data_IF_338095699455
#
_entry.id   IF_338095699455
#
_cell.length_a   1.000
_cell.length_b   1.000
_cell.length_c   1.000
_cell.angle_alpha   90.00
_cell.angle_beta   90.00
_cell.angle_gamma   90.00
#
_symmetry.space_group_name_H-M   'P 1'
#
loop_
_entity.id
_entity.type
_entity.pdbx_description
1 polymer ?
#
# COMPACT_ATOMS: atom_id res chain seq x y z
N UNK A 1 15.59 -17.90 -7.59
CA UNK A 1 15.70 -16.73 -7.55
C UNK A 1 16.99 -15.77 -7.10
N UNK A 2 17.84 -15.07 -7.70
CA UNK A 2 18.88 -14.47 -7.10
C UNK A 2 19.31 -13.32 -6.43
N UNK A 3 20.14 -13.29 -5.52
CA UNK A 3 20.32 -12.12 -4.66
C UNK A 3 20.03 -11.16 -5.04
N UNK A 4 20.76 -11.00 -6.52
CA UNK A 4 20.66 -9.72 -7.27
C UNK A 4 19.15 -9.37 -7.28
N UNK A 5 18.20 -9.98 -8.13
CA UNK A 5 16.98 -10.27 -8.02
C UNK A 5 16.03 -9.80 -6.49
N UNK A 6 16.48 -10.47 -5.37
CA UNK A 6 15.98 -10.37 -4.81
C UNK A 6 16.11 -8.94 -4.00
N UNK A 7 17.41 -8.12 -4.16
CA UNK A 7 17.66 -7.23 -3.64
C UNK A 7 17.05 -5.65 -4.33
N UNK A 8 16.93 -6.12 -5.83
CA UNK A 8 16.09 -5.03 -6.76
C UNK A 8 14.17 -5.14 -6.89
N UNK A 9 14.10 -6.37 -6.06
CA UNK A 9 12.37 -6.32 -5.90
C UNK A 9 12.52 -6.19 -4.53
N UNK A 10 12.93 -6.15 -3.54
CA UNK A 10 12.73 -5.49 -1.75
C UNK A 10 12.92 -3.87 -2.03
N UNK A 11 14.15 -3.36 -3.28
CA UNK A 11 14.15 -1.96 -3.38
C UNK A 11 12.61 -1.29 -4.02
N UNK A 12 12.28 -1.92 -5.18
CA UNK A 12 10.86 -1.91 -5.93
C UNK A 12 10.32 -1.87 -4.21
N UNK A 13 9.60 -2.89 -4.15
CA UNK A 13 8.90 -2.74 -3.11
C UNK A 13 8.77 -2.07 -1.88
N UNK A 14 9.82 -1.78 -1.54
CA UNK A 14 9.99 -0.54 -0.21
C UNK A 14 9.47 1.00 -0.60
N UNK A 15 9.91 1.30 -2.17
CA UNK A 15 9.52 2.38 -2.67
C UNK A 15 8.47 2.36 -3.24
N UNK A 16 8.13 1.65 -3.66
CA UNK A 16 6.51 1.93 -4.10
C UNK A 16 5.08 1.72 -3.13
N UNK A 17 5.84 0.88 -1.91
CA UNK A 17 4.60 1.01 -1.01
C UNK A 17 4.02 1.81 -0.61
N UNK A 18 4.58 2.89 -0.32
CA UNK A 18 4.39 4.10 0.55
C UNK A 18 4.38 5.14 -0.39
N UNK A 19 4.95 5.30 -1.86
CA UNK A 19 4.63 6.08 -3.28
C UNK A 19 3.07 5.32 -3.40
N UNK A 20 2.59 7.00 -3.94
CA UNK A 20 0.94 6.73 -4.50
C UNK A 20 1.48 5.79 -6.11
N UNK A 21 1.95 4.78 -6.10
CA UNK A 21 2.00 4.58 -7.51
C UNK A 21 1.83 3.29 -7.94
N UNK A 22 0.97 2.46 -6.60
CA UNK A 22 0.79 0.78 -6.45
C UNK A 22 2.09 0.21 -6.55
N UNK A 23 2.55 -0.52 -5.65
CA UNK A 23 3.28 -1.81 -5.52
C UNK A 23 3.08 -2.85 -6.01
N UNK A 24 2.17 -3.58 -6.10
CA UNK A 24 1.78 -4.42 -6.68
C UNK A 24 1.82 -4.78 -8.40
N UNK A 25 1.63 -3.37 -9.17
CA UNK A 25 1.76 -3.08 -10.14
C UNK A 25 3.23 -2.94 -10.38
N UNK A 26 3.61 -2.38 -9.74
CA UNK A 26 5.37 -2.42 -10.27
C UNK A 26 6.45 -3.71 -9.70
N UNK A 27 5.97 -4.41 -8.53
CA UNK A 27 6.00 -5.67 -8.37
C UNK A 27 6.72 -6.18 -10.09
N UNK A 28 5.11 -6.41 -10.10
CA UNK A 28 4.34 -7.43 -11.77
C UNK A 28 5.53 -6.99 -12.49
N UNK A 29 5.96 -6.02 -12.69
CA UNK A 29 6.47 -5.60 -13.92
C UNK A 29 7.67 -5.43 -13.53
N UNK A 30 8.78 -5.24 -12.94
CA UNK A 30 9.84 -6.38 -12.11
C UNK A 30 10.18 -7.11 -12.16
N UNK A 31 9.19 -8.06 -11.63
CA UNK A 31 9.40 -9.42 -11.93
C UNK A 31 9.18 -9.76 -13.57
N UNK A 32 8.06 -9.66 -14.29
CA UNK A 32 8.15 -9.79 -15.74
C UNK A 32 9.80 -9.17 -16.32
N UNK A 33 9.77 -8.04 -15.96
CA UNK A 33 11.35 -7.35 -16.53
C UNK A 33 12.68 -8.21 -16.52
N UNK A 34 12.43 -8.97 -14.81
CA UNK A 34 14.10 -9.73 -14.42
C UNK A 34 14.07 -11.57 -14.89
N UNK A 35 12.75 -11.84 -15.67
CA UNK A 35 12.71 -13.13 -16.07
C UNK A 35 12.44 -13.94 -15.08
N UNK A 36 11.73 -13.67 -13.43
CA UNK A 36 11.51 -14.30 -12.45
C UNK A 36 9.77 -14.83 -12.23
N UNK A 37 9.75 -16.23 -12.01
CA UNK A 37 8.36 -16.87 -12.30
C UNK A 37 7.74 -16.24 -10.94
N UNK A 38 6.33 -16.17 -11.46
CA UNK A 38 5.50 -15.65 -10.60
C UNK A 38 4.53 -16.71 -9.55
N UNK A 39 4.67 -17.66 -10.04
CA UNK A 39 3.99 -18.61 -8.94
C UNK A 39 5.11 -19.34 -8.11
N UNK A 40 6.47 -18.98 -7.62
CA UNK A 40 6.86 -19.26 -6.09
C UNK A 40 6.88 -18.11 -5.47
N UNK A 41 6.34 -17.30 -5.52
CA UNK A 41 7.00 -16.07 -4.77
C UNK A 41 5.75 -15.30 -4.01
N UNK A 42 5.03 -16.00 -3.36
CA UNK A 42 4.01 -15.78 -2.52
C UNK A 42 4.73 -15.74 -1.12
N UNK A 43 5.80 -16.53 -0.50
CA UNK A 43 6.37 -15.93 0.77
C UNK A 43 7.42 -15.08 0.40
N UNK A 44 7.90 -14.54 -1.05
CA UNK A 44 8.87 -13.45 -1.04
C UNK A 44 7.79 -12.53 -0.78
N UNK A 45 6.92 -12.70 -1.53
CA UNK A 45 5.84 -10.81 -1.34
C UNK A 45 5.37 -10.63 0.28
N UNK A 46 5.14 -11.64 0.83
CA UNK A 46 4.65 -11.82 2.31
C UNK A 46 5.91 -11.47 3.30
N UNK A 47 7.16 -11.35 2.26
CA UNK A 47 8.26 -11.08 3.23
C UNK A 47 8.73 -9.67 3.27
N UNK A 48 8.35 -9.14 1.77
CA UNK A 48 8.84 -7.61 1.39
C UNK A 48 7.79 -6.96 2.16
N UNK A 49 6.21 -7.50 2.15
CA UNK A 49 5.28 -6.49 2.99
C UNK A 49 5.56 -6.51 4.37
N UNK A 50 6.07 -7.70 5.07
CA UNK A 50 6.45 -7.56 6.04
C UNK A 50 7.55 -6.66 6.51
N UNK A 51 8.86 -6.37 5.87
CA UNK A 51 9.68 -5.58 5.81
C UNK A 51 9.34 -4.09 5.59
N UNK A 52 8.56 -3.97 4.89
CA UNK A 52 7.60 -2.37 5.09
C UNK A 52 6.32 -2.46 5.72
N UNK A 53 5.97 -3.28 6.25
CA UNK A 53 5.09 -3.36 7.96
C UNK A 53 6.21 -2.44 8.83
N UNK A 54 7.30 -3.27 8.92
CA UNK A 54 8.52 -2.83 9.62
C UNK A 54 9.02 -1.61 9.64
N UNK A 55 9.06 -1.10 8.20
CA UNK A 55 9.43 0.13 7.98
C UNK A 55 8.19 1.39 8.36
N UNK A 56 7.45 1.20 8.71
CA UNK A 56 6.15 1.98 8.84
C UNK A 56 5.93 2.33 10.00
N UNK A 57 6.21 1.19 11.04
CA UNK A 57 6.43 0.96 12.64
C UNK A 57 7.81 1.39 13.05
N UNK A 58 8.87 1.93 12.37
CA UNK A 58 9.79 2.39 12.96
C UNK A 58 10.06 4.12 12.42
N UNK A 59 9.01 4.15 11.12
CA UNK A 59 9.19 5.66 11.43
C UNK A 59 7.99 6.32 11.74
N UNK A 60 7.12 5.91 11.95
CA UNK A 60 5.84 6.52 12.98
C UNK A 60 5.64 5.27 14.56
N UNK A 61 7.29 5.38 14.57
CA UNK A 61 7.05 4.96 15.98
C UNK A 61 6.30 5.53 17.05
N UNK A 62 6.90 7.26 17.06
CA UNK A 62 6.19 7.86 18.34
C UNK A 62 4.55 8.17 18.22
N UNK A 63 3.85 7.72 16.62
CA UNK A 63 2.36 7.82 16.74
C UNK A 63 2.08 6.34 17.30
N UNK A 64 3.02 5.13 16.66
CA UNK A 64 2.23 3.78 17.49
C UNK A 64 2.33 3.24 18.79
N UNK A 65 3.92 3.92 19.18
CA UNK A 65 3.86 3.95 20.75
C UNK A 65 2.73 4.75 21.80
N UNK A 66 2.09 6.35 21.05
CA UNK A 66 1.15 6.95 21.68
C UNK A 66 0.36 5.96 21.57
N UNK A 67 -0.48 5.43 20.17
CA UNK A 67 -1.65 4.61 20.01
C UNK A 67 -1.26 3.65 21.37
N UNK A 68 -0.46 2.63 21.41
CA UNK A 68 -0.44 1.26 22.18
C UNK A 68 -0.59 1.99 23.51
N UNK A 69 0.27 2.92 23.84
CA UNK A 69 -0.08 3.20 25.31
C UNK A 69 -1.62 3.67 25.68
N UNK A 70 -2.43 4.51 24.45
CA UNK A 70 -3.57 5.26 24.99
C UNK A 70 -4.31 4.38 24.63
N UNK A 71 -4.39 2.95 23.90
CA UNK A 71 -5.46 2.33 23.88
C UNK A 71 -5.67 1.68 25.42
N UNK A 72 -4.86 1.40 26.67
CA UNK A 72 -4.76 0.76 27.68
C UNK A 72 -5.55 1.76 28.94
N UNK A 73 -5.88 2.79 28.41
CA UNK A 73 -6.52 3.97 29.35
C UNK A 73 -7.61 3.33 29.93
N UNK A 74 -8.25 3.79 31.34
CA UNK A 74 -9.19 3.57 31.64
C UNK A 74 -10.19 4.58 31.51
N UNK A 75 -9.78 5.52 30.89
CA UNK A 75 -10.79 6.53 30.65
C UNK A 75 -10.58 6.44 29.24
N UNK A 76 -11.89 7.13 28.13
CA UNK A 76 -11.83 7.23 27.01
C UNK A 76 -11.43 8.54 26.55
N UNK A 77 -10.11 8.54 25.37
CA UNK A 77 -9.69 9.62 24.96
C UNK A 77 -8.82 9.50 23.55
N UNK A 78 -8.53 10.46 22.94
CA UNK A 78 -8.06 10.63 21.84
C UNK A 78 -7.50 9.72 21.19
N UNK A 79 -6.65 8.92 21.85
CA UNK A 79 -5.83 7.72 21.32
C UNK A 79 -6.95 6.50 20.64
N UNK A 80 -8.03 6.41 21.78
CA UNK A 80 -8.57 5.04 21.51
C UNK A 80 -9.80 5.46 20.28
N UNK A 81 -10.00 7.14 20.65
CA UNK A 81 -11.02 7.57 19.60
C UNK A 81 -10.07 7.32 17.94
N UNK A 82 -8.95 7.28 17.68
CA UNK A 82 -8.59 7.47 16.79
C UNK A 82 -7.80 5.64 16.42
N UNK A 83 -7.46 5.28 17.54
CA UNK A 83 -7.99 3.73 17.33
C UNK A 83 -9.17 3.00 16.38
N UNK A 84 -10.13 3.65 16.97
CA UNK A 84 -11.44 2.94 16.47
C UNK A 84 -11.89 3.42 15.06
N UNK A 85 -11.36 4.68 14.59
CA UNK A 85 -11.36 5.31 13.20
C UNK A 85 -10.44 4.37 12.46
N UNK A 86 -9.24 4.08 12.69
CA UNK A 86 -8.57 3.10 12.35
C UNK A 86 -9.49 1.83 11.53
N UNK A 87 -9.63 1.15 13.19
CA UNK A 87 -10.54 -0.30 12.87
C UNK A 87 -11.88 -0.18 12.01
N UNK A 88 -12.27 0.70 11.89
CA UNK A 88 -13.55 1.57 10.97
C UNK A 88 -13.05 1.47 10.03
N UNK A 89 -12.12 2.01 9.62
CA UNK A 89 -11.41 1.92 7.92
C UNK A 89 -11.13 0.73 7.58
N UNK A 90 -11.03 -0.58 8.29
CA UNK A 90 -10.59 -1.75 7.93
C UNK A 90 -11.65 -2.02 7.79
N UNK A 91 -12.86 -2.20 7.93
CA UNK A 91 -14.07 -3.13 8.27
C UNK A 91 -14.60 -3.17 6.39
N UNK A 92 -13.97 -2.25 5.50
CA UNK A 92 -15.04 -2.36 3.76
C UNK A 92 -13.64 -2.79 3.31
N UNK A 93 -11.86 -3.09 3.72
CA UNK A 93 -11.05 -3.82 3.04
C UNK A 93 -11.13 -5.34 3.40
N UNK A 94 -11.30 -5.14 4.83
CA UNK A 94 -11.93 -7.24 5.54
C UNK A 94 -13.02 -7.35 4.64
N UNK A 95 -14.05 -7.15 4.26
CA UNK A 95 -15.28 -7.33 3.62
C UNK A 95 -14.72 -8.08 1.94
N UNK A 96 -14.27 -7.20 1.55
CA UNK A 96 -13.65 -7.35 -0.08
C UNK A 96 -12.36 -8.63 0.22
N UNK A 97 -11.78 -8.24 1.36
CA UNK A 97 -10.96 -9.64 1.44
C UNK A 97 -11.21 -11.08 1.44
N UNK A 98 -12.21 -11.28 2.10
CA UNK A 98 -13.37 -12.14 2.67
C UNK A 98 -14.30 -12.76 1.09
N UNK A 99 -14.39 -11.63 0.48
CA UNK A 99 -15.91 -12.08 -0.68
C UNK A 99 -15.31 -12.01 -1.76
N UNK A 100 -14.25 -11.25 -2.53
CA UNK A 100 -13.67 -10.71 -3.66
C UNK A 100 -11.95 -11.54 -3.73
N UNK A 101 -11.67 -12.23 -3.00
CA UNK A 101 -10.10 -12.76 -2.64
C UNK A 101 -10.37 -13.64 -4.51
N UNK A 102 -11.00 -14.85 -4.43
CA UNK A 102 -10.89 -15.41 -6.01
C UNK A 102 -11.15 -14.49 -7.23
N UNK A 103 -11.72 -13.93 -7.03
CA UNK A 103 -11.81 -12.54 -8.05
C UNK A 103 -10.45 -12.13 -8.35
N UNK A 104 -9.95 -11.35 -7.29
CA UNK A 104 -8.77 -10.73 -7.18
C UNK A 104 -7.68 -11.41 -7.55
N UNK A 105 -7.29 -13.05 -7.30
CA UNK A 105 -6.63 -13.78 -7.45
C UNK A 105 -6.52 -14.06 -8.79
N UNK A 106 -7.57 -14.40 -9.39
CA UNK A 106 -8.01 -14.48 -10.84
C UNK A 106 -8.04 -13.62 -11.98
N UNK A 107 -8.04 -11.97 -11.20
CA UNK A 107 -7.45 -11.22 -12.30
C UNK A 107 -5.76 -11.17 -12.38
N UNK A 108 -5.05 -11.53 -11.22
CA UNK A 108 -3.75 -11.41 -11.06
C UNK A 108 -2.89 -12.66 -11.93
N UNK A 109 -4.25 -13.45 -12.51
CA UNK A 109 -3.38 -14.10 -12.97
C UNK A 109 -3.92 -14.46 -14.58
N UNK A 110 -4.73 -13.32 -14.84
CA UNK A 110 -5.12 -12.87 -16.12
C UNK A 110 -3.86 -12.50 -17.00
N UNK A 111 -3.70 -12.72 -18.38
CA UNK A 111 -2.97 -12.81 -19.95
C UNK A 111 -3.14 -10.97 -19.94
N UNK A 112 -4.34 -10.50 -19.48
CA UNK A 112 -4.46 -9.32 -19.67
C UNK A 112 -4.13 -8.52 -18.33
N UNK A 113 -3.23 -8.87 -17.36
CA UNK A 113 -2.92 -8.11 -16.15
C UNK A 113 -2.06 -7.31 -15.87
N UNK A 114 -1.43 -6.70 -17.71
CA UNK A 114 -0.75 -5.49 -17.78
C UNK A 114 -1.44 -4.27 -17.59
N UNK A 115 -2.78 -4.64 -18.43
CA UNK A 115 -3.73 -4.05 -19.27
C UNK A 115 -4.79 -3.54 -17.77
N UNK A 116 -5.19 -4.22 -16.81
CA UNK A 116 -5.77 -4.10 -16.00
C UNK A 116 -4.67 -3.18 -15.12
N UNK A 117 -3.49 -3.41 -14.54
CA UNK A 117 -2.50 -2.27 -13.90
C UNK A 117 -2.62 -1.34 -14.26
N UNK A 118 -2.01 -1.24 -15.81
CA UNK A 118 -2.41 0.37 -16.60
C UNK A 118 -3.78 0.94 -16.33
N UNK A 119 -4.62 -0.22 -16.43
CA UNK A 119 -5.70 1.00 -16.45
C UNK A 119 -6.43 1.36 -15.11
N UNK A 120 -5.66 0.66 -13.93
CA UNK A 120 -5.68 1.19 -12.38
C UNK A 120 -4.55 1.84 -12.10
N UNK A 121 -3.47 2.19 -12.71
CA UNK A 121 -2.39 3.14 -12.68
C UNK A 121 -3.28 4.41 -13.40
N UNK A 122 -3.85 4.63 -14.46
CA UNK A 122 -4.59 5.68 -15.02
C UNK A 122 -5.76 6.43 -13.78
N UNK A 123 -6.36 5.55 -13.29
CA UNK A 123 -7.67 5.45 -12.28
C UNK A 123 -6.37 6.37 -11.09
N UNK A 124 -5.49 5.93 -10.73
CA UNK A 124 -4.74 6.20 -9.53
C UNK A 124 -4.48 7.98 -9.81
N UNK A 125 -3.85 8.10 -11.10
CA UNK A 125 -3.37 9.21 -11.52
C UNK A 125 -4.82 10.08 -11.11
N UNK A 126 -5.89 9.65 -12.18
CA UNK A 126 -7.24 10.68 -12.07
C UNK A 126 -7.23 11.06 -10.42
N UNK A 127 -7.10 10.20 -9.54
CA UNK A 127 -7.43 10.43 -8.69
C UNK A 127 -6.33 11.26 -7.39
N UNK A 128 -5.29 11.21 -7.74
CA UNK A 128 -4.02 12.24 -7.23
C UNK A 128 -4.08 13.82 -7.92
N UNK A 129 -4.61 14.09 -9.39
CA UNK A 129 -4.79 14.85 -10.26
C UNK A 129 -5.96 15.96 -9.28
N UNK A 130 -7.08 14.95 -9.26
CA UNK A 130 -8.42 15.34 -8.38
C UNK A 130 -8.04 16.07 -6.92
N UNK A 131 -7.26 15.30 -6.48
CA UNK A 131 -6.81 15.38 -5.18
C UNK A 131 -5.75 17.13 -4.82
N UNK A 132 -4.89 17.13 -6.31
CA UNK A 132 -3.80 17.99 -6.10
C UNK A 132 -4.58 19.03 -6.51
N UNK A 133 -6.29 19.47 -7.35
CA UNK A 133 -6.48 20.70 -7.29
C UNK A 133 -7.91 20.57 -6.73
N UNK A 134 -8.42 19.67 -5.49
CA UNK A 134 -9.45 20.19 -4.81
C UNK A 134 -8.99 21.19 -3.76
N UNK A 135 -9.98 22.29 -3.07
CA UNK A 135 -9.35 22.52 -1.92
C UNK A 135 -9.92 22.26 -0.83
N UNK A 136 -8.73 21.52 0.14
CA UNK A 136 -8.91 21.34 1.30
C UNK A 136 -9.86 22.32 2.23
N UNK A 137 -10.86 21.79 3.08
CA UNK A 137 -11.47 22.35 3.99
C UNK A 137 -10.71 22.68 5.45
N UNK A 138 -9.43 21.71 5.47
CA UNK A 138 -8.82 21.57 6.63
C UNK A 138 -9.34 21.00 7.80
N UNK A 139 -10.18 20.28 8.05
CA UNK A 139 -10.70 19.51 8.88
C UNK A 139 -9.74 19.03 10.37
N UNK A 140 -9.55 19.61 11.47
CA UNK A 140 -8.68 19.52 11.96
C UNK A 140 -8.40 18.06 12.31
N UNK A 141 -9.53 17.05 12.46
CA UNK A 141 -9.38 15.89 12.85
C UNK A 141 -10.35 15.09 11.64
N UNK A 142 -9.82 13.82 11.24
CA UNK A 142 -11.09 12.55 10.71
C UNK A 142 -11.97 12.29 11.28
N UNK A 143 -13.14 12.40 10.69
CA UNK A 143 -14.53 11.77 11.42
C UNK A 143 -14.79 10.49 11.25
N UNK A 144 -15.41 9.79 12.32
CA UNK A 144 -15.74 8.44 11.68
C UNK A 144 -16.43 8.28 10.28
N UNK A 145 -17.03 9.05 9.90
CA UNK A 145 -17.56 8.90 8.68
C UNK A 145 -16.01 9.01 7.31
N UNK A 146 -15.75 10.01 7.68
CA UNK A 146 -14.36 10.46 6.79
C UNK A 146 -13.12 8.25 6.70
N UNK A 147 -13.55 8.23 7.82
CA UNK A 147 -12.51 7.42 8.23
C UNK A 147 -13.05 6.02 7.84
N UNK A 148 -14.32 5.87 7.42
CA UNK A 148 -15.60 4.53 6.66
C UNK A 148 -15.16 4.70 5.53
N UNK A 149 -15.24 6.31 4.77
CA UNK A 149 -15.21 6.39 3.64
C UNK A 149 -13.68 6.11 2.79
N UNK A 150 -12.34 6.68 3.52
CA UNK A 150 -11.59 6.21 3.24
C UNK A 150 -11.23 4.57 3.21
N UNK A 151 -11.70 4.04 4.60
CA UNK A 151 -11.73 2.73 4.15
C UNK A 151 -12.55 1.97 2.82
N UNK A 152 -13.08 2.49 2.23
CA UNK A 152 -14.22 2.24 1.09
C UNK A 152 -12.84 2.63 -0.25
N UNK A 153 -12.33 3.80 0.10
CA UNK A 153 -11.03 3.36 -0.88
C UNK A 153 -10.53 2.79 -0.98
N UNK A 154 -9.74 2.67 0.24
CA UNK A 154 -9.36 0.95 0.38
C UNK A 154 -9.40 -0.73 -0.12
N UNK A 155 -10.67 -0.70 0.16
CA UNK A 155 -11.19 -1.56 -0.53
C UNK A 155 -11.54 -2.08 -1.64
N UNK A 156 -11.43 -0.75 -2.54
CA UNK A 156 -11.84 -0.46 -4.06
C UNK A 156 -10.13 -0.17 -4.30
N UNK A 157 -9.06 0.11 -3.70
CA UNK A 157 -7.99 -0.17 -3.56
C UNK A 157 -6.97 -1.67 -3.62
N UNK A 158 -7.87 -2.74 -3.43
CA UNK A 158 -7.61 -4.00 -3.42
C UNK A 158 -7.23 -4.42 -5.25
N UNK A 159 -7.66 -3.71 -5.92
CA UNK A 159 -7.37 -4.00 -7.35
C UNK A 159 -6.56 -3.92 -7.69
N UNK A 160 -5.52 -5.32 -8.15
CA UNK A 160 -3.77 -4.71 -9.08
C UNK A 160 -4.00 -3.59 -9.61
N UNK A 161 -2.77 -2.69 -9.52
CA UNK A 161 -2.26 -1.49 -9.82
C UNK A 161 -3.12 -0.88 -9.71
N UNK A 162 -3.98 -0.36 -9.12
CA UNK A 162 -4.82 0.46 -8.29
C UNK A 162 -3.93 1.05 -7.02
N UNK A 163 -3.35 2.23 -6.83
CA UNK A 163 -2.40 2.42 -5.86
C UNK A 163 -3.32 2.30 -4.14
N UNK A 164 -3.62 2.10 -3.34
CA UNK A 164 -3.35 1.92 -2.04
C UNK A 164 -3.56 3.09 -1.35
N UNK A 165 -1.92 3.54 -1.11
CA UNK A 165 -1.34 4.77 -0.08
C UNK A 165 -2.03 6.23 -1.51
N UNK A 166 -1.92 6.21 -2.40
CA UNK A 166 -2.47 6.82 -3.93
C UNK A 166 -4.26 7.11 -3.67
N UNK A 167 -4.83 6.08 -3.41
CA UNK A 167 -5.96 6.25 -3.69
C UNK A 167 -6.88 6.71 -1.47
N UNK A 168 -5.98 6.06 -0.68
CA UNK A 168 -6.58 6.81 0.89
C UNK A 168 -6.24 7.92 0.59
N UNK A 169 -5.07 8.37 0.49
CA UNK A 169 -4.57 9.69 0.76
C UNK A 169 -5.52 10.85 -0.20
N UNK A 170 -5.92 10.51 -1.75
CA UNK A 170 -6.78 11.49 -2.43
C UNK A 170 -8.39 11.64 -2.01
N UNK A 171 -8.69 10.33 -1.17
CA UNK A 171 -10.29 10.33 -0.89
C UNK A 171 -9.98 11.37 0.78
N UNK A 172 -9.38 11.38 1.84
CA UNK A 172 -9.39 11.83 2.71
C UNK A 172 -9.11 13.20 2.60
N UNK A 173 -8.15 13.84 1.60
CA UNK A 173 -8.30 14.94 0.95
C UNK A 173 -9.34 15.19 0.22
N UNK A 174 -9.57 14.71 -0.39
CA UNK A 174 -11.24 15.06 -1.41
C UNK A 174 -12.21 15.07 -0.26
N UNK A 175 -12.23 14.84 0.80
CA UNK A 175 -13.32 15.10 2.12
C UNK A 175 -12.90 15.96 2.30
N UNK A 176 -12.04 16.80 2.20
CA UNK A 176 -11.07 18.03 3.46
C UNK A 176 -10.88 17.67 4.41
N UNK A 177 -9.49 16.59 4.88
CA UNK A 177 -8.76 16.55 5.92
C UNK A 177 -7.58 17.08 5.20
N UNK A 178 -6.88 17.23 6.39
CA UNK A 178 -5.43 18.15 6.29
C UNK A 178 -4.34 16.87 5.61
N UNK A 179 -3.73 17.24 4.92
CA UNK A 179 -2.57 17.19 4.17
C UNK A 179 -1.60 16.65 5.37
N UNK A 180 -1.41 17.09 6.80
CA UNK A 180 -0.27 16.47 7.79
C UNK A 180 -0.73 14.93 7.93
N UNK A 181 -2.62 14.97 8.40
CA UNK A 181 -2.81 13.85 9.04
C UNK A 181 -3.11 12.94 8.54
N UNK A 182 -3.14 13.04 6.54
CA UNK A 182 -3.26 12.17 5.91
C UNK A 182 -2.31 11.36 5.64
N UNK A 183 -1.46 10.95 5.71
CA UNK A 183 -0.03 10.21 4.86
C UNK A 183 -0.11 9.21 6.37
N UNK A 184 -0.03 9.68 7.87
CA UNK A 184 -0.28 9.10 8.76
C UNK A 184 -1.23 8.09 9.01
N UNK A 185 -2.71 8.91 8.76
CA UNK A 185 -3.46 7.66 8.66
C UNK A 185 -3.36 6.52 7.89
N UNK A 186 -2.88 7.17 6.63
CA UNK A 186 -2.80 6.09 5.10
C UNK A 186 -2.27 5.04 5.57
N UNK A 187 -0.52 5.04 6.22
CA UNK A 187 0.30 4.31 6.07
C UNK A 187 -0.12 3.63 7.79
N UNK A 188 -0.95 4.08 8.75
CA UNK A 188 -1.20 3.66 10.07
C UNK A 188 -2.91 2.33 9.32
N UNK A 189 -3.31 2.63 9.32
CA UNK A 189 -5.16 1.91 8.65
C UNK A 189 -4.46 0.91 7.45
N UNK A 190 -3.11 0.77 7.27
CA UNK A 190 -2.77 -0.35 6.06
C UNK A 190 -2.24 -1.52 7.30
N UNK A 191 -1.46 -1.32 8.28
CA UNK A 191 -1.14 -2.51 9.48
C UNK A 191 -1.54 -3.20 9.28
N UNK A 192 -2.93 -3.30 9.74
CA UNK A 192 -3.35 -4.34 10.45
C UNK A 192 -4.28 -5.56 9.44
N UNK A 193 -4.37 -4.73 7.88
CA UNK A 193 -4.64 -5.61 6.89
C UNK A 193 -3.42 -6.61 6.42
N UNK A 194 -2.39 -5.75 6.15
CA UNK A 194 -1.23 -6.41 5.68
C UNK A 194 -0.42 -7.20 6.93
N UNK A 195 -0.71 -7.28 8.00
CA UNK A 195 -0.61 -8.41 8.85
C UNK A 195 -1.17 -9.53 8.77
N UNK A 196 -2.83 -9.28 8.89
CA UNK A 196 -3.89 -10.01 8.46
C UNK A 196 -3.75 -11.17 7.79
N UNK A 197 -3.72 -10.05 6.48
CA UNK A 197 -3.29 -11.37 5.38
C UNK A 197 -2.10 -12.06 5.14
N UNK A 198 -0.80 -11.48 5.94
CA UNK A 198 0.40 -12.23 5.92
C UNK A 198 -0.08 -13.32 6.55
N UNK A 199 -0.92 -12.93 8.35
CA UNK A 199 -1.38 -14.26 9.34
C UNK A 199 -2.02 -15.30 8.56
N UNK A 200 -3.29 -15.04 7.61
CA UNK A 200 -4.02 -15.80 7.01
C UNK A 200 -3.23 -16.67 5.92
N UNK A 201 -2.14 -16.25 5.28
CA UNK A 201 -1.04 -16.78 4.06
C UNK A 201 -0.98 -17.86 4.88
N UNK A 202 -0.13 -17.47 6.22
CA UNK A 202 0.95 -18.30 7.11
C UNK A 202 0.47 -19.72 7.27
N UNK A 203 -1.14 -19.43 8.29
CA UNK A 203 -1.82 -20.17 8.94
C UNK A 203 -2.93 -21.20 7.82
N UNK A 204 -2.95 -20.59 6.62
CA UNK A 204 -3.03 -21.91 5.63
C UNK A 204 -2.42 -22.80 5.01
N UNK A 205 -1.25 -21.96 5.03
CA UNK A 205 0.36 -23.15 4.44
C UNK A 205 0.40 -22.94 3.03
N UNK A 206 -0.41 -21.52 2.50
CA UNK A 206 -0.07 -21.31 1.14
C UNK A 206 1.88 -20.61 0.98
N UNK A 207 2.30 -20.37 2.29
CA UNK A 207 3.33 -20.01 2.56
C UNK A 207 4.70 -20.93 1.83
N UNK A 208 5.42 -21.06 1.22
CA UNK A 208 6.39 -22.46 1.37
C UNK A 208 7.90 -20.95 1.24
N UNK A 209 8.06 -21.48 2.47
CA UNK A 209 9.79 -20.59 2.85
C UNK A 209 11.02 -21.19 1.97
N UNK A 210 10.40 -22.59 1.76
CA UNK A 210 11.88 -23.15 1.75
C UNK A 210 11.85 -23.58 0.00
N UNK A 211 11.01 -22.56 -0.67
CA UNK A 211 11.52 -22.72 -2.39
C UNK A 211 13.00 -21.34 -2.68
N UNK A 212 13.05 -20.23 -2.35
CA UNK A 212 13.97 -19.36 -2.22
C UNK A 212 15.10 -19.35 -1.77
N UNK A 213 15.11 -20.15 -0.64
CA UNK A 213 16.11 -20.15 -0.19
C UNK A 213 16.26 -18.58 0.85
N UNK A 214 17.58 -19.06 1.89
CA UNK A 214 17.13 -17.91 3.33
C UNK A 214 18.21 -16.50 2.77
N UNK A 215 19.28 -16.66 2.01
CA UNK A 215 20.18 -15.79 1.67
C UNK A 215 18.99 -14.38 0.73
N UNK A 216 18.48 -14.77 -0.11
CA UNK A 216 17.50 -14.26 -1.14
C UNK A 216 16.61 -13.44 0.18
N UNK A 217 15.42 -13.86 0.72
CA UNK A 217 15.03 -13.55 1.25
C UNK A 217 15.53 -12.12 2.62
N UNK A 218 16.12 -12.71 3.13
CA UNK A 218 16.72 -11.34 3.78
C UNK A 218 17.45 -10.51 2.99
N UNK A 219 18.77 -10.43 1.46
CA UNK A 219 18.49 -9.47 1.35
C UNK A 219 17.09 -9.34 0.57
N UNK A 220 16.26 -9.38 0.17
CA UNK A 220 14.77 -8.54 0.02
C UNK A 220 14.46 -8.00 1.24
N UNK A 221 14.15 -8.51 1.77
CA UNK A 221 13.91 -8.32 3.50
C UNK A 221 14.30 -6.12 3.94
N UNK A 222 16.01 -6.82 3.87
CA UNK A 222 16.63 -5.70 4.24
C UNK A 222 16.19 -5.00 3.13
N UNK A 223 16.61 -4.76 2.41
CA UNK A 223 16.67 -4.05 1.31
C UNK A 223 15.07 -3.53 0.72
N UNK A 224 13.94 -4.22 0.89
CA UNK A 224 12.46 -3.13 1.29
C UNK A 224 12.48 -2.68 2.88
N UNK A 225 13.10 -2.99 3.56
CA UNK A 225 13.54 -2.21 5.21
C UNK A 225 13.83 -1.04 4.70
N UNK A 226 15.28 -0.80 4.45
CA UNK A 226 15.59 -0.08 4.47
C UNK A 226 15.15 1.41 3.19
N UNK A 227 14.63 0.98 2.35
CA UNK A 227 14.36 1.87 1.30
C UNK A 227 13.02 2.15 1.64
N UNK A 228 12.21 1.07 2.29
CA UNK A 228 11.08 1.48 2.86
C UNK A 228 10.64 2.33 3.79
N UNK A 229 11.87 2.69 4.58
CA UNK A 229 11.74 3.55 5.32
C UNK A 229 12.33 4.98 5.02
N UNK A 230 13.14 5.02 3.79
CA UNK A 230 13.61 6.40 3.28
C UNK A 230 12.42 7.17 2.52
N UNK A 231 11.34 5.98 1.84
CA UNK A 231 10.43 6.16 1.01
C UNK A 231 9.41 6.57 1.81
N UNK A 232 8.63 5.96 3.31
CA UNK A 232 8.18 6.41 4.05
C UNK A 232 8.37 7.64 4.53
N UNK A 233 9.27 8.15 5.09
CA UNK A 233 10.08 9.28 5.77
C UNK A 233 10.06 10.12 4.17
N UNK A 234 10.10 9.64 2.79
CA UNK A 234 9.83 10.81 1.86
C UNK A 234 8.45 11.31 1.60
N UNK A 235 7.81 10.33 1.69
CA UNK A 235 6.52 10.41 1.14
C UNK A 235 5.69 11.50 1.87
N UNK A 236 5.73 11.04 3.37
CA UNK A 236 5.02 12.09 4.25
C UNK A 236 5.39 13.39 4.09
N UNK A 237 6.70 14.12 4.07
CA UNK A 237 7.36 15.14 3.98
C UNK A 237 6.79 15.68 2.00
N UNK A 238 6.51 15.25 1.14
CA UNK A 238 5.74 15.17 0.16
C UNK A 238 4.67 15.48 0.07
N UNK A 239 3.79 14.75 1.07
CA UNK A 239 2.25 14.90 0.92
C UNK A 239 1.64 16.06 2.09
N UNK A 240 2.58 16.47 2.93
CA UNK A 240 2.42 17.59 3.63
C UNK A 240 2.95 18.73 2.61
N UNK A 241 3.54 18.94 1.82
CA UNK A 241 3.88 19.89 0.55
C UNK A 241 2.70 19.83 -0.50
N UNK A 242 2.00 18.94 -0.44
CA UNK A 242 1.06 18.99 -1.60
C UNK A 242 1.36 18.63 -3.04
N UNK A 243 2.58 18.28 -3.20
CA UNK A 243 3.66 17.60 -4.45
C UNK A 243 3.05 16.73 -5.02
N UNK A 244 1.42 16.13 -5.20
CA UNK A 244 1.09 14.94 -5.62
C UNK A 244 0.92 14.95 -7.09
N UNK A 245 0.82 15.84 -7.82
CA UNK A 245 0.65 15.76 -9.12
C UNK A 245 1.67 15.41 -9.62
N UNK A 246 2.56 15.21 -9.40
CA UNK A 246 4.35 14.61 -9.88
C UNK A 246 3.94 13.16 -10.01
N UNK A 247 3.33 12.60 -8.61
CA UNK A 247 2.80 10.80 -8.77
C UNK A 247 1.68 10.80 -10.07
N UNK A 248 0.81 11.44 -10.31
CA UNK A 248 -0.42 11.57 -11.13
C UNK A 248 0.05 11.58 -12.59
N UNK A 249 1.26 12.34 -13.18
CA UNK A 249 1.51 12.54 -14.22
C UNK A 249 2.52 10.81 -14.31
N UNK A 250 3.67 10.61 -13.63
CA UNK A 250 4.23 9.49 -13.29
C UNK A 250 3.22 8.08 -13.71
N UNK A 251 1.95 7.81 -12.75
CA UNK A 251 0.92 6.57 -13.02
C UNK A 251 0.31 7.27 -14.08
N UNK A 252 0.13 8.13 -14.73
CA UNK A 252 -0.21 8.31 -16.44
C UNK A 252 0.43 7.44 -17.31
N UNK A 253 1.92 8.34 -17.12
CA UNK A 253 3.14 7.69 -18.24
C UNK A 253 3.09 5.96 -18.35
N UNK A 254 3.20 5.76 -16.68
CA UNK A 254 3.34 4.12 -16.33
C UNK A 254 2.09 3.39 -16.74
N UNK A 255 0.48 3.92 -17.10
CA UNK A 255 -0.09 3.29 -16.75
C UNK A 255 -0.32 3.24 -18.77
N UNK A 256 0.15 4.08 -19.56
CA UNK A 256 -0.03 4.37 -21.02
C UNK A 256 0.93 2.75 -21.25
N UNK A 257 2.18 2.90 -20.92
CA UNK A 257 3.05 2.12 -21.15
C UNK A 257 2.52 0.60 -20.72
N UNK A 258 2.21 0.39 -19.51
CA UNK A 258 1.42 -1.05 -18.75
C UNK A 258 0.21 -1.78 -20.14
N UNK A 259 -0.28 -0.71 -20.68
CA UNK A 259 -1.68 -1.27 -21.76
C UNK A 259 -0.85 -1.44 -23.22
N UNK A 260 -0.21 -0.31 -23.31
CA UNK A 260 0.94 -0.34 -24.96
C UNK A 260 1.33 -1.77 -24.74
N UNK A 261 2.40 -2.18 -24.06
CA UNK A 261 3.43 -3.45 -23.68
C UNK A 261 2.68 -4.72 -24.01
N UNK A 262 0.89 -4.65 -23.56
CA UNK A 262 0.73 -6.08 -23.23
C UNK A 262 -0.09 -6.01 -24.83
N UNK A 263 -0.20 -5.47 -25.84
CA UNK A 263 -0.37 -5.57 -27.22
C UNK A 263 0.36 -5.53 -28.32
N UNK A 264 2.21 -5.33 -27.89
CA UNK A 264 3.23 -5.79 -28.60
C UNK A 264 3.77 -6.83 -28.18
#
# INVERSE_FOLDING_TARGET
>A
MTIVESIILGAVQGLTEFLPVSSSGHLQIAKALLGVEIEENLAFDVTLHAATVLSTIVILWPEVKRLIVGIFSRHFNAEQAYALKLILSMIPIGIVGFAFKDYIDAMLESPYILTIVGAMLLLTAALLAFAYYARPRQKEEISYRDAFIIGIGQAIAAMPGLSRSGTTIATGLLLGNKKETMAQFSFLMVLAPILGEMFLNIVKGEVAFASIGVVPMLAGFISAFVVGCLACKFMIGIVKRGKLIWFAVYCAAAGVVAIVSNFM
#
